data_IF_475004700579
#
_entry.id   IF_475004700579
#
_cell.length_a   1.000
_cell.length_b   1.000
_cell.length_c   1.000
_cell.angle_alpha   90.00
_cell.angle_beta   90.00
_cell.angle_gamma   90.00
#
_symmetry.space_group_name_H-M   'P 1'
#
loop_
_entity.id
_entity.type
_entity.pdbx_description
1 polymer ?
#
# COMPACT_ATOMS: atom_id res chain seq x y z
N UNK A 1 -67.09 7.67 -11.67
CA UNK A 1 -66.09 8.11 -12.87
C UNK A 1 -65.12 7.61 -13.61
N UNK A 2 -65.21 7.07 -15.07
CA UNK A 2 -65.08 6.05 -15.60
C UNK A 2 -63.45 7.24 -16.42
N UNK A 3 -62.35 6.72 -15.51
CA UNK A 3 -60.80 7.23 -16.66
C UNK A 3 -60.87 7.25 -17.78
N UNK A 4 -60.92 8.27 -18.94
CA UNK A 4 -60.78 8.56 -19.78
C UNK A 4 -59.37 7.79 -20.32
N UNK A 5 -59.43 6.76 -20.53
CA UNK A 5 -58.53 5.48 -21.61
C UNK A 5 -57.93 7.16 -22.91
N UNK A 6 -56.81 8.13 -22.92
CA UNK A 6 -56.38 8.52 -23.53
C UNK A 6 -56.14 7.70 -24.43
N UNK A 7 -56.05 7.22 -26.22
CA UNK A 7 -55.04 6.51 -26.86
C UNK A 7 -54.01 7.22 -26.87
N UNK A 8 -52.84 6.34 -27.20
CA UNK A 8 -51.65 6.53 -26.60
C UNK A 8 -50.79 6.73 -27.86
N UNK A 9 -50.60 8.26 -28.48
CA UNK A 9 -49.76 7.94 -29.76
C UNK A 9 -49.19 7.11 -29.82
N UNK A 10 -48.42 6.68 -31.44
CA UNK A 10 -47.78 5.39 -31.43
C UNK A 10 -46.15 6.16 -31.38
N UNK A 11 -45.39 5.56 -30.48
CA UNK A 11 -44.21 6.05 -30.32
C UNK A 11 -43.49 6.27 -31.27
N UNK A 12 -42.68 7.28 -31.30
CA UNK A 12 -41.75 7.40 -32.40
C UNK A 12 -40.28 6.91 -32.75
N UNK A 13 -40.17 5.81 -33.17
CA UNK A 13 -39.03 4.95 -32.71
C UNK A 13 -37.42 5.81 -33.28
N UNK A 14 -37.76 6.43 -33.55
CA UNK A 14 -36.33 7.57 -33.57
C UNK A 14 -36.17 8.29 -32.19
N UNK A 15 -37.49 8.83 -31.80
CA UNK A 15 -36.85 9.81 -30.66
C UNK A 15 -36.78 8.48 -29.64
N UNK A 16 -37.04 7.42 -29.63
CA UNK A 16 -37.07 6.47 -28.51
C UNK A 16 -35.37 5.77 -28.70
N UNK A 17 -34.84 5.76 -30.00
CA UNK A 17 -33.64 5.52 -30.02
C UNK A 17 -32.61 6.42 -29.66
N UNK A 18 -32.84 7.58 -29.94
CA UNK A 18 -32.08 9.12 -29.33
C UNK A 18 -32.27 8.82 -27.79
N UNK A 19 -33.23 8.74 -27.16
CA UNK A 19 -33.39 8.63 -25.54
C UNK A 19 -32.50 7.38 -25.00
N UNK A 20 -32.61 6.19 -25.87
CA UNK A 20 -31.38 5.10 -25.76
C UNK A 20 -29.69 5.36 -25.82
N UNK A 21 -29.62 6.30 -27.04
CA UNK A 21 -28.47 6.62 -26.91
C UNK A 21 -27.77 7.56 -25.91
N UNK A 22 -28.63 8.32 -25.82
CA UNK A 22 -28.46 9.44 -24.70
C UNK A 22 -27.89 8.75 -23.02
N UNK A 23 -29.27 8.10 -22.93
CA UNK A 23 -29.04 6.80 -21.67
C UNK A 23 -27.46 6.48 -21.92
N UNK A 24 -27.31 5.76 -22.74
CA UNK A 24 -25.78 4.75 -22.89
C UNK A 24 -24.87 6.10 -22.84
N UNK A 25 -24.80 7.16 -23.04
CA UNK A 25 -23.68 8.16 -23.02
C UNK A 25 -23.92 8.32 -21.28
N UNK A 26 -25.00 8.80 -21.07
CA UNK A 26 -24.76 9.39 -19.70
C UNK A 26 -24.07 8.21 -18.56
N UNK A 27 -24.74 6.82 -18.68
CA UNK A 27 -24.40 6.07 -18.09
C UNK A 27 -22.76 5.40 -18.14
N UNK A 28 -22.09 5.63 -19.49
CA UNK A 28 -20.67 5.56 -19.76
C UNK A 28 -19.92 6.86 -18.98
N UNK A 29 -20.44 8.03 -18.88
CA UNK A 29 -20.31 9.05 -18.45
C UNK A 29 -19.87 8.72 -16.96
N UNK A 30 -20.43 8.38 -16.28
CA UNK A 30 -20.45 7.93 -14.80
C UNK A 30 -19.68 6.92 -13.94
N UNK A 31 -19.50 5.93 -15.06
CA UNK A 31 -18.44 4.95 -14.97
C UNK A 31 -16.86 5.32 -14.87
N UNK A 32 -16.58 5.93 -14.31
CA UNK A 32 -15.03 6.02 -13.89
C UNK A 32 -14.42 4.88 -12.94
N UNK A 33 -13.60 3.64 -14.49
CA UNK A 33 -13.05 3.13 -13.88
C UNK A 33 -12.05 3.59 -13.37
N UNK A 34 -11.96 3.39 -12.03
CA UNK A 34 -10.63 3.31 -11.52
C UNK A 34 -9.60 1.77 -10.94
N UNK A 35 -8.95 2.00 -12.40
CA UNK A 35 -7.94 0.81 -12.42
C UNK A 35 -6.66 0.29 -12.04
N UNK A 36 -6.33 1.74 -11.11
CA UNK A 36 -4.83 1.80 -10.23
C UNK A 36 -5.62 2.08 -8.85
N UNK A 37 -5.60 1.11 -8.24
CA UNK A 37 -5.97 1.40 -6.75
C UNK A 37 -4.97 1.20 -5.98
N UNK A 38 -4.61 2.08 -5.53
CA UNK A 38 -3.04 2.40 -4.49
C UNK A 38 -3.99 2.18 -2.83
N UNK A 39 -2.77 1.21 -2.42
CA UNK A 39 -3.38 1.03 -0.84
C UNK A 39 -2.70 1.69 -0.04
N UNK A 40 -2.85 3.13 1.03
CA UNK A 40 -1.78 4.05 1.59
C UNK A 40 -1.04 3.24 2.52
N UNK A 41 0.55 3.24 2.21
CA UNK A 41 1.54 2.13 3.06
C UNK A 41 1.69 3.02 4.56
N UNK A 42 0.89 3.80 4.61
CA UNK A 42 0.84 4.10 6.08
C UNK A 42 -0.39 3.86 6.72
N UNK A 43 -1.09 3.23 6.31
CA UNK A 43 -2.78 2.92 7.20
C UNK A 43 -3.13 1.45 6.92
N UNK A 44 -3.07 1.17 7.87
CA UNK A 44 -3.58 -0.52 7.97
C UNK A 44 -4.55 -0.32 7.71
N UNK A 45 -4.71 -1.20 6.12
CA UNK A 45 -6.18 -1.91 5.53
C UNK A 45 -6.04 -3.12 6.11
N UNK A 46 -7.00 -3.30 7.16
CA UNK A 46 -7.92 -4.68 7.32
C UNK A 46 -8.18 -5.07 6.25
N UNK A 47 -7.66 -6.10 5.88
CA UNK A 47 -8.30 -6.80 4.78
C UNK A 47 -9.40 -7.45 4.71
N UNK A 48 -10.40 -7.04 4.50
CA UNK A 48 -11.84 -7.02 4.47
C UNK A 48 -12.08 -8.42 3.07
N UNK A 49 -11.35 -9.42 3.25
CA UNK A 49 -11.66 -10.16 2.52
C UNK A 49 -12.22 -11.84 3.37
N UNK A 50 -13.22 -10.99 4.45
CA UNK A 50 -13.56 -11.87 5.22
C UNK A 50 -15.20 -11.53 5.54
N UNK A 51 -15.76 -12.30 5.93
CA UNK A 51 -17.80 -12.15 5.74
C UNK A 51 -17.74 -10.98 7.27
N UNK A 52 -18.83 -9.98 6.81
CA UNK A 52 -18.49 -9.08 7.59
C UNK A 52 -19.13 -9.44 9.52
N UNK A 53 -19.57 -10.56 9.40
CA UNK A 53 -20.35 -11.01 10.68
C UNK A 53 -19.71 -12.14 11.37
N UNK A 54 -18.74 -12.38 10.43
CA UNK A 54 -18.42 -13.75 11.05
C UNK A 54 -17.30 -13.58 12.68
N UNK A 55 -18.22 -14.21 13.65
CA UNK A 55 -17.44 -13.63 15.03
C UNK A 55 -15.98 -14.21 15.43
N UNK A 56 -16.27 -15.68 14.71
CA UNK A 56 -14.58 -16.29 14.81
C UNK A 56 -13.29 -15.39 14.03
N UNK A 57 -13.71 -14.70 13.00
CA UNK A 57 -12.59 -14.23 12.08
C UNK A 57 -12.07 -12.65 13.35
N UNK A 58 -12.64 -12.30 13.88
CA UNK A 58 -13.01 -11.00 14.70
C UNK A 58 -12.64 -11.50 15.74
N UNK A 59 -11.95 -12.89 16.61
CA UNK A 59 -11.11 -13.20 18.11
C UNK A 59 -9.73 -12.82 17.00
N UNK A 60 -9.10 -12.12 17.98
CA UNK A 60 -7.20 -11.22 17.68
C UNK A 60 -6.83 -12.14 18.78
N UNK A 61 -6.20 -13.55 17.93
CA UNK A 61 -5.67 -14.01 18.58
C UNK A 61 -4.29 -13.73 18.85
N UNK A 62 -3.65 -13.87 19.88
CA UNK A 62 -2.32 -13.14 19.86
C UNK A 62 -1.34 -14.18 19.27
N UNK A 63 -0.67 -13.51 18.18
CA UNK A 63 0.53 -13.96 17.65
C UNK A 63 1.07 -15.25 17.85
N UNK A 64 1.97 -16.65 17.41
CA UNK A 64 2.25 -17.52 17.91
C UNK A 64 3.95 -16.71 18.23
N UNK A 65 3.74 -16.40 19.60
CA UNK A 65 5.60 -15.98 19.96
C UNK A 65 6.61 -17.53 19.17
N UNK A 66 6.39 -17.95 18.60
CA UNK A 66 6.95 -18.76 18.08
C UNK A 66 7.74 -18.59 16.48
N UNK A 67 6.28 -17.94 15.96
CA UNK A 67 6.55 -17.40 14.64
C UNK A 67 6.89 -15.78 14.96
N UNK A 68 6.56 -14.85 15.65
CA UNK A 68 7.19 -13.89 16.05
C UNK A 68 8.71 -13.82 16.14
N UNK A 69 8.81 -14.73 16.79
CA UNK A 69 10.57 -15.21 17.46
C UNK A 69 11.26 -15.64 15.72
N UNK A 70 10.72 -16.05 14.75
CA UNK A 70 11.30 -16.35 13.74
C UNK A 70 11.41 -15.16 12.77
N UNK A 71 10.42 -14.57 12.72
CA UNK A 71 10.63 -13.06 12.38
C UNK A 71 11.72 -12.24 12.62
N UNK A 72 11.32 -12.03 14.23
CA UNK A 72 12.38 -11.30 14.17
C UNK A 72 14.14 -11.98 13.89
N UNK A 73 14.32 -12.82 14.67
CA UNK A 73 15.52 -13.77 14.09
C UNK A 73 16.06 -13.74 12.80
N UNK A 74 14.88 -13.50 11.77
CA UNK A 74 14.89 -13.56 10.20
C UNK A 74 15.29 -11.89 10.26
N UNK A 75 15.13 -10.80 10.76
CA UNK A 75 15.25 -9.43 10.88
C UNK A 75 16.53 -9.31 11.33
N UNK A 76 17.40 -10.10 12.26
CA UNK A 76 18.85 -10.00 12.64
C UNK A 76 19.96 -9.13 11.59
N UNK A 77 20.67 -8.69 12.31
CA UNK A 77 22.27 -8.43 11.62
C UNK A 77 22.46 -9.61 11.29
N UNK A 78 23.66 -9.90 9.80
CA UNK A 78 24.21 -11.65 9.95
C UNK A 78 25.30 -11.68 10.91
N UNK A 79 25.92 -10.69 11.52
CA UNK A 79 26.61 -10.84 12.82
C UNK A 79 26.19 -11.58 13.61
N UNK A 80 24.76 -11.33 13.88
CA UNK A 80 23.86 -11.82 15.52
C UNK A 80 23.34 -12.79 15.01
N UNK A 81 23.53 -13.47 13.96
CA UNK A 81 22.66 -14.80 13.16
C UNK A 81 23.84 -15.66 13.23
N UNK A 82 25.02 -15.51 12.45
CA UNK A 82 26.16 -16.26 12.07
C UNK A 82 27.68 -15.53 12.58
N UNK A 83 28.37 -16.71 13.41
CA UNK A 83 29.57 -16.29 13.74
C UNK A 83 30.86 -15.87 12.95
N UNK A 84 30.21 -16.14 11.64
CA UNK A 84 31.02 -16.26 10.45
C UNK A 84 30.62 -15.79 8.94
N UNK A 85 31.24 -14.53 8.06
CA UNK A 85 30.47 -14.24 6.64
C UNK A 85 30.04 -15.52 6.14
N UNK A 86 28.87 -16.02 5.48
CA UNK A 86 28.55 -17.29 5.04
C UNK A 86 28.63 -16.66 3.41
N UNK A 87 28.85 -15.30 3.04
CA UNK A 87 29.52 -15.38 1.51
C UNK A 87 30.23 -14.19 1.31
N UNK A 88 30.56 -13.49 0.46
CA UNK A 88 31.79 -12.75 -0.04
C UNK A 88 31.27 -11.09 0.21
N UNK A 89 30.43 -11.12 0.07
CA UNK A 89 29.51 -9.74 0.23
C UNK A 89 29.47 -9.67 1.86
N UNK A 90 29.33 -10.58 2.78
CA UNK A 90 29.03 -10.02 4.13
C UNK A 90 30.04 -9.71 4.57
N UNK A 91 31.39 -10.52 3.91
CA UNK A 91 33.08 -9.91 4.85
C UNK A 91 33.24 -8.73 4.49
N UNK A 92 33.00 -8.33 3.65
CA UNK A 92 33.08 -6.92 3.55
C UNK A 92 32.39 -5.62 4.52
N UNK A 93 31.37 -6.10 4.93
CA UNK A 93 31.00 -5.40 5.92
C UNK A 93 30.53 -5.75 7.33
N UNK A 94 31.49 -7.08 7.81
CA UNK A 94 30.98 -8.02 8.48
C UNK A 94 31.76 -7.28 9.60
N UNK A 95 33.26 -6.38 9.97
CA UNK A 95 33.63 -5.61 10.64
C UNK A 95 33.35 -4.27 10.69
N UNK A 96 32.28 -3.68 10.76
CA UNK A 96 32.03 -1.82 10.97
C UNK A 96 32.46 -1.44 11.34
N UNK A 97 33.33 -1.99 12.66
CA UNK A 97 33.51 -0.65 13.97
C UNK A 97 34.92 -0.40 13.59
N UNK A 98 35.33 1.19 13.23
CA UNK A 98 36.31 1.09 13.04
C UNK A 98 37.40 0.97 14.28
N UNK A 99 38.85 0.93 13.65
CA UNK A 99 39.89 0.49 14.71
C UNK A 99 40.65 1.91 15.55
N UNK A 100 40.08 2.83 14.73
CA UNK A 100 40.25 4.38 15.59
C UNK A 100 39.03 4.59 15.65
N UNK A 101 38.47 5.39 16.83
CA UNK A 101 37.05 5.64 16.64
C UNK A 101 37.37 7.39 16.39
N UNK A 102 36.83 7.74 15.26
CA UNK A 102 36.20 8.90 14.24
C UNK A 102 35.65 9.87 15.22
N UNK A 103 35.54 10.75 16.16
CA UNK A 103 34.97 12.26 16.61
C UNK A 103 34.45 12.49 15.79
N UNK A 104 33.38 12.48 15.63
CA UNK A 104 32.67 13.69 14.51
C UNK A 104 32.85 14.46 14.77
N UNK A 105 32.64 15.24 16.45
CA UNK A 105 32.46 16.39 16.97
C UNK A 105 33.84 17.46 16.66
N UNK A 106 34.75 16.62 16.73
CA UNK A 106 36.37 16.78 16.55
C UNK A 106 36.82 18.14 15.05
N UNK A 107 36.54 19.16 15.08
CA UNK A 107 36.41 19.67 13.76
C UNK A 107 38.23 19.77 13.30
N UNK A 108 39.55 19.06 14.04
CA UNK A 108 40.56 18.85 13.96
C UNK A 108 40.82 17.84 12.89
N UNK A 109 39.98 16.62 13.06
CA UNK A 109 39.91 15.22 12.14
C UNK A 109 38.56 15.07 11.23
N UNK A 110 38.03 16.14 11.37
CA UNK A 110 36.27 15.66 10.72
C UNK A 110 36.19 16.76 10.39
N UNK A 111 36.28 17.18 8.62
CA UNK A 111 36.05 18.39 7.52
C UNK A 111 34.60 17.83 6.53
N UNK A 112 33.85 17.90 7.27
CA UNK A 112 32.68 17.44 6.17
C UNK A 112 32.18 19.08 5.62
N UNK A 113 31.90 18.50 4.29
CA UNK A 113 31.41 19.47 3.41
C UNK A 113 29.91 19.72 3.60
N UNK A 114 30.44 21.40 4.43
CA UNK A 114 29.05 22.10 4.65
C UNK A 114 28.30 23.15 3.66
N UNK A 115 26.50 22.78 3.73
CA UNK A 115 25.98 23.37 2.73
C UNK A 115 26.13 24.94 2.80
N UNK A 116 26.09 26.05 2.75
CA UNK A 116 25.75 27.11 3.11
C UNK A 116 24.55 28.19 2.60
N UNK A 117 24.51 29.18 2.53
CA UNK A 117 23.05 29.79 2.06
C UNK A 117 23.78 30.25 0.67
N UNK A 118 25.07 30.52 0.31
CA UNK A 118 25.58 30.62 -0.77
C UNK A 118 25.61 29.65 -2.10
N UNK A 119 26.11 28.18 -1.42
CA UNK A 119 26.42 27.20 -1.83
C UNK A 119 25.22 25.91 -1.34
#
# INVERSE_FOLDING_TARGET
MAARSAKKEPLDEVQLNQLLCERVQKELKCQRLHTEDGVNPLQRVHTIARKPMSWHDNIEEPADEKFLNLIHHAALEPTKKYSEPQTESQEIGWNTKPLVPMDRTDCRFYFPRRKTEVT
#
